data_IF_407168742357
#
_entry.id   IF_407168742357
#
_cell.length_a   1.000
_cell.length_b   1.000
_cell.length_c   1.000
_cell.angle_alpha   90.00
_cell.angle_beta   90.00
_cell.angle_gamma   90.00
#
_symmetry.space_group_name_H-M   'P 1'
#
loop_
_entity.id
_entity.type
_entity.pdbx_description
1 polymer ?
#
# COMPACT_ATOMS: atom_id res chain seq x y z
N UNK A 1 17.18 10.61 8.58
CA UNK A 1 17.87 10.45 7.00
C UNK A 1 17.31 11.71 6.40
N UNK A 2 18.12 12.89 5.57
CA UNK A 2 17.74 13.82 4.74
C UNK A 2 17.23 13.08 3.23
N UNK A 3 16.67 14.24 2.67
CA UNK A 3 16.26 14.31 1.36
C UNK A 3 17.45 13.97 0.25
N UNK A 4 18.42 14.98 0.46
CA UNK A 4 19.70 15.19 0.05
C UNK A 4 20.76 13.42 0.15
N UNK A 5 20.70 12.98 1.02
CA UNK A 5 21.50 11.97 1.19
C UNK A 5 20.50 10.84 0.62
N UNK A 6 19.58 10.66 0.91
CA UNK A 6 18.68 9.59 -0.12
C UNK A 6 18.91 9.90 -1.98
N UNK A 7 18.76 11.17 -2.27
CA UNK A 7 18.97 11.19 -3.28
C UNK A 7 20.33 10.59 -3.35
N UNK A 8 21.92 11.36 -3.02
CA UNK A 8 22.66 10.31 -2.77
C UNK A 8 22.97 8.91 -2.78
N UNK A 9 22.12 8.72 -1.89
CA UNK A 9 22.50 6.92 -2.07
C UNK A 9 21.40 6.33 -3.21
N UNK A 10 21.16 6.66 -3.84
CA UNK A 10 19.93 6.22 -5.02
C UNK A 10 21.09 6.36 -6.34
N UNK A 11 21.80 7.28 -6.19
CA UNK A 11 22.41 8.21 -7.57
C UNK A 11 21.03 8.99 -7.97
N UNK A 12 20.26 9.71 -7.35
CA UNK A 12 19.14 10.07 -7.73
C UNK A 12 18.23 9.62 -8.77
N UNK A 13 18.36 8.07 -8.63
CA UNK A 13 17.08 7.60 -9.18
C UNK A 13 15.87 6.72 -8.16
N UNK A 14 15.40 7.29 -7.39
CA UNK A 14 14.59 6.39 -6.50
C UNK A 14 13.76 6.55 -7.02
N UNK A 15 12.55 5.14 -6.43
CA UNK A 15 10.67 5.38 -6.87
C UNK A 15 10.59 5.39 -5.55
N UNK A 16 9.02 6.27 -4.89
CA UNK A 16 8.75 6.34 -3.97
C UNK A 16 7.03 5.45 -3.82
N UNK A 17 7.58 4.65 -3.00
CA UNK A 17 6.32 4.09 -2.63
C UNK A 17 5.65 4.16 -1.37
N UNK A 18 4.69 5.33 -1.36
CA UNK A 18 4.18 5.62 0.33
C UNK A 18 3.07 4.82 0.49
N UNK A 19 3.57 4.15 1.76
CA UNK A 19 2.81 3.18 2.51
C UNK A 19 1.61 3.82 3.65
N UNK A 20 1.86 5.29 4.05
CA UNK A 20 1.46 6.38 4.83
C UNK A 20 0.69 7.06 4.11
N UNK A 21 0.83 7.61 3.13
CA UNK A 21 -0.34 8.59 2.32
C UNK A 21 -0.94 9.64 2.66
N UNK A 22 -0.10 10.26 3.63
CA UNK A 22 -0.53 11.84 4.46
C UNK A 22 0.32 12.79 3.96
N UNK A 23 -0.12 14.10 3.76
CA UNK A 23 0.60 15.00 3.70
C UNK A 23 2.67 15.08 4.08
N UNK A 24 2.75 14.78 4.98
CA UNK A 24 3.83 14.81 5.71
C UNK A 24 4.92 13.53 4.67
N UNK A 25 3.98 12.68 4.78
CA UNK A 25 4.98 11.32 3.75
C UNK A 25 5.23 11.58 2.64
N UNK A 26 3.94 12.02 2.09
CA UNK A 26 4.28 12.59 0.82
C UNK A 26 5.63 13.38 0.41
N UNK A 27 5.61 14.64 1.54
CA UNK A 27 6.76 15.38 0.99
C UNK A 27 8.06 15.13 1.54
N UNK A 28 8.04 14.02 2.40
CA UNK A 28 9.09 12.99 2.44
C UNK A 28 9.57 12.16 1.40
N UNK A 29 8.67 11.51 0.58
CA UNK A 29 8.94 10.97 -0.62
C UNK A 29 9.13 12.08 -2.16
N UNK A 30 8.22 12.86 -2.05
CA UNK A 30 8.71 13.69 -3.59
C UNK A 30 9.49 14.40 -3.15
N UNK A 31 10.00 15.02 -1.98
CA UNK A 31 11.56 15.84 -1.31
C UNK A 31 12.58 14.63 -1.68
N UNK A 32 12.61 13.30 -1.70
CA UNK A 32 13.72 12.12 -1.84
C UNK A 32 13.54 11.63 -3.49
N UNK A 33 12.92 12.32 -4.56
CA UNK A 33 12.77 11.91 -5.65
C UNK A 33 13.91 12.50 -6.58
N UNK A 34 14.53 12.08 -7.52
CA UNK A 34 15.13 12.58 -8.60
C UNK A 34 15.21 14.10 -8.77
N UNK A 35 16.04 14.97 -8.73
CA UNK A 35 15.71 15.95 -9.42
C UNK A 35 16.32 16.95 -10.58
N UNK A 36 16.76 15.81 -11.37
CA UNK A 36 16.68 15.36 -12.36
C UNK A 36 15.46 14.73 -13.55
N UNK A 37 14.76 15.35 -14.38
CA UNK A 37 13.60 14.86 -14.74
C UNK A 37 14.11 14.54 -16.45
N UNK A 38 15.05 14.94 -17.16
CA UNK A 38 15.71 14.66 -18.24
C UNK A 38 15.81 13.41 -18.69
N UNK A 39 16.30 12.36 -17.44
CA UNK A 39 16.54 10.61 -17.35
C UNK A 39 15.14 10.18 -17.63
N UNK A 40 14.30 10.78 -16.65
CA UNK A 40 12.85 10.23 -16.38
C UNK A 40 12.04 11.36 -15.55
N UNK A 41 10.75 11.26 -15.99
CA UNK A 41 9.44 11.76 -14.82
C UNK A 41 9.95 11.44 -13.57
N UNK A 42 10.04 11.89 -12.58
CA UNK A 42 9.88 11.01 -10.91
C UNK A 42 8.73 10.78 -10.25
N UNK A 43 8.63 9.15 -10.15
CA UNK A 43 7.27 8.88 -9.71
C UNK A 43 7.24 8.45 -8.32
N UNK A 44 5.80 9.07 -8.00
CA UNK A 44 5.56 9.05 -6.32
C UNK A 44 4.03 7.99 -6.57
N UNK A 45 3.97 6.85 -5.82
CA UNK A 45 2.75 6.01 -5.53
C UNK A 45 2.36 6.14 -4.37
N UNK A 46 0.80 6.09 -3.77
CA UNK A 46 0.55 6.04 -2.61
C UNK A 46 -0.10 5.06 -2.73
N UNK A 47 -0.53 4.22 -1.45
CA UNK A 47 -2.04 3.38 -1.33
C UNK A 47 -2.80 3.78 -0.98
N UNK A 48 -3.05 5.63 -0.38
CA UNK A 48 -4.43 6.26 -0.72
C UNK A 48 -4.76 7.62 -1.95
N UNK A 49 -5.61 7.04 -2.22
CA UNK A 49 -6.18 8.41 -3.03
C UNK A 49 -5.97 9.83 -2.90
N UNK A 50 -5.72 10.14 -1.23
CA UNK A 50 -5.89 11.28 -1.12
C UNK A 50 -5.16 12.45 -0.89
N UNK A 51 -4.22 12.69 -1.68
CA UNK A 51 -3.45 13.34 -2.42
C UNK A 51 -3.84 14.29 -3.26
N UNK A 52 -4.49 15.48 -3.06
CA UNK A 52 -5.08 16.39 -3.84
C UNK A 52 -4.22 16.69 -5.07
N UNK A 53 -3.23 17.30 -4.39
CA UNK A 53 -1.83 17.81 -5.02
C UNK A 53 -0.62 17.78 -4.08
N UNK A 54 0.22 17.14 -4.67
CA UNK A 54 1.91 16.95 -4.35
C UNK A 54 2.49 17.97 -4.45
N UNK A 55 3.96 18.25 -3.42
CA UNK A 55 4.56 19.65 -2.92
C UNK A 55 5.47 20.01 -4.30
N UNK A 56 5.37 18.89 -5.46
CA UNK A 56 6.14 19.03 -6.87
C UNK A 56 5.06 19.20 -8.01
N UNK A 57 5.34 19.75 -8.59
CA UNK A 57 4.32 19.44 -10.25
C UNK A 57 5.72 18.23 -11.00
N UNK A 58 6.40 18.25 -11.12
CA UNK A 58 7.24 17.82 -12.02
C UNK A 58 6.50 15.99 -11.63
N UNK A 59 6.47 15.99 -10.64
CA UNK A 59 6.55 14.55 -10.00
C UNK A 59 5.07 13.95 -10.60
N UNK A 60 5.70 12.77 -11.06
CA UNK A 60 3.86 11.83 -11.72
C UNK A 60 3.54 11.26 -10.14
N UNK A 61 2.34 11.77 -10.30
CA UNK A 61 1.37 11.08 -9.17
C UNK A 61 0.41 9.84 -9.30
N UNK A 62 0.65 9.11 -9.05
CA UNK A 62 -0.24 8.00 -8.52
C UNK A 62 -0.31 6.62 -7.76
N UNK A 63 -1.26 6.06 -7.27
CA UNK A 63 -1.71 5.06 -6.98
C UNK A 63 -1.91 3.74 -7.14
N UNK A 64 -2.41 2.89 -5.75
CA UNK A 64 -2.62 2.02 -6.12
C UNK A 64 -3.97 1.10 -5.07
N UNK A 65 -4.99 0.98 -6.17
CA UNK A 65 -6.33 0.84 -6.26
C UNK A 65 -6.88 -0.57 -6.36
N UNK A 66 -6.99 -1.41 -5.16
CA UNK A 66 -7.65 -2.85 -5.30
C UNK A 66 -8.95 -3.25 -5.50
N UNK A 67 -9.92 -2.15 -5.37
CA UNK A 67 -10.88 -2.68 -5.10
C UNK A 67 -11.83 -2.88 -6.73
N UNK A 68 -10.53 -2.57 -8.30
CA UNK A 68 -10.71 -3.32 -9.27
C UNK A 68 -10.41 -4.81 -9.45
N UNK A 69 -9.62 -5.34 -8.44
CA UNK A 69 -8.50 -6.87 -9.04
C UNK A 69 -9.74 -7.88 -9.00
N UNK A 70 -11.36 -7.53 -8.63
CA UNK A 70 -12.39 -8.59 -8.61
C UNK A 70 -13.08 -8.34 -10.22
N UNK A 71 -12.28 -7.41 -10.69
CA UNK A 71 -12.89 -6.90 -12.21
C UNK A 71 -14.37 -6.05 -12.21
N UNK A 72 -14.78 -5.80 -10.66
CA UNK A 72 -15.76 -4.89 -10.20
C UNK A 72 -15.32 -3.06 -10.69
N UNK A 73 -16.32 -2.65 -10.92
CA UNK A 73 -15.90 -0.53 -10.37
C UNK A 73 -16.06 -0.31 -9.22
N UNK A 74 -15.70 0.23 -8.64
CA UNK A 74 -15.94 1.37 -7.25
C UNK A 74 -16.65 2.33 -7.11
N UNK A 75 -17.68 2.26 -6.27
CA UNK A 75 -18.88 3.34 -5.84
C UNK A 75 -18.77 4.17 -4.56
N UNK A 76 -17.70 5.25 -4.40
CA UNK A 76 -17.75 5.55 -2.89
C UNK A 76 -17.61 7.25 -3.11
N UNK A 77 -16.54 8.06 -2.22
CA UNK A 77 -16.20 9.41 -2.12
C UNK A 77 -15.62 9.93 -3.96
N UNK A 78 -16.03 8.67 -4.11
CA UNK A 78 -15.37 8.50 -6.00
C UNK A 78 -15.53 7.97 -6.83
N UNK A 79 -15.78 7.13 -8.38
CA UNK A 79 -16.37 6.37 -9.23
C UNK A 79 -14.91 5.85 -9.91
N UNK A 80 -14.84 4.73 -9.59
CA UNK A 80 -14.02 3.92 -10.68
C UNK A 80 -14.97 2.82 -11.40
N UNK A 81 -14.45 2.77 -12.64
CA UNK A 81 -14.98 1.77 -13.54
C UNK A 81 -14.39 0.64 -13.61
N UNK A 82 -15.40 -0.32 -13.74
CA UNK A 82 -14.62 -1.77 -13.89
C UNK A 82 -12.94 -1.69 -14.67
N UNK A 83 -12.65 -2.74 -14.70
CA UNK A 83 -10.88 -3.08 -15.09
C UNK A 83 -11.12 -4.60 -15.34
N UNK A 84 -11.01 -5.09 -16.64
CA UNK A 84 -11.24 -6.41 -17.15
C UNK A 84 -9.80 -6.64 -16.78
N UNK A 85 -8.20 -5.65 -17.20
CA UNK A 85 -6.78 -5.67 -17.43
C UNK A 85 -6.79 -6.18 -15.60
N UNK A 86 -7.12 -5.12 -14.46
CA UNK A 86 -6.95 -5.74 -13.36
C UNK A 86 -7.27 -6.76 -12.66
N UNK A 87 -8.29 -7.31 -13.02
CA UNK A 87 -9.20 -8.63 -12.90
C UNK A 87 -8.20 -9.58 -13.49
N UNK A 88 -7.14 -9.51 -14.86
CA UNK A 88 -6.43 -10.48 -15.47
C UNK A 88 -5.17 -10.48 -14.54
N UNK A 89 -5.08 -9.42 -13.93
CA UNK A 89 -3.89 -9.45 -13.04
C UNK A 89 -3.90 -9.54 -12.17
N UNK A 90 -5.44 -9.46 -11.37
CA UNK A 90 -4.93 -10.06 -10.01
C UNK A 90 -4.93 -11.70 -10.50
N UNK A 91 -5.13 -12.45 -11.39
CA UNK A 91 -5.46 -13.66 -11.14
C UNK A 91 -3.81 -14.64 -11.32
N UNK A 92 -3.13 -13.80 -12.22
CA UNK A 92 -1.69 -13.85 -12.68
C UNK A 92 -0.65 -13.67 -11.35
N UNK A 93 -1.16 -12.63 -10.25
CA UNK A 93 -0.36 -12.25 -9.51
C UNK A 93 -0.54 -13.37 -8.33
N UNK A 94 -1.79 -13.69 -8.00
CA UNK A 94 -2.51 -14.72 -6.69
C UNK A 94 -1.87 -15.85 -7.00
N UNK A 95 -1.56 -16.48 -8.28
CA UNK A 95 -0.80 -17.88 -8.34
C UNK A 95 0.82 -17.52 -8.78
N UNK A 96 1.04 -16.62 -8.82
CA UNK A 96 2.62 -16.18 -8.14
C UNK A 96 2.55 -16.48 -6.92
N UNK A 97 2.00 -15.17 -5.89
CA UNK A 97 2.36 -15.27 -4.72
C UNK A 97 2.00 -16.90 -3.71
N UNK A 98 1.15 -17.65 -4.24
CA UNK A 98 0.65 -18.75 -3.77
C UNK A 98 2.19 -19.75 -3.92
N UNK A 99 2.71 -19.72 -5.86
CA UNK A 99 4.30 -20.59 -5.16
C UNK A 99 5.25 -19.97 -4.59
N UNK A 100 5.04 -18.55 -4.03
CA UNK A 100 6.04 -18.47 -3.37
C UNK A 100 6.14 -18.47 -1.98
N UNK A 101 5.01 -18.45 -1.73
CA UNK A 101 4.07 -18.75 0.11
C UNK A 101 4.73 -20.02 0.04
N UNK A 102 4.35 -21.39 -1.11
CA UNK A 102 4.43 -22.75 -0.66
C UNK A 102 6.04 -22.76 -0.79
N UNK A 103 6.55 -22.28 -1.60
CA UNK A 103 8.44 -22.41 -1.32
C UNK A 103 8.92 -21.62 -0.15
N UNK A 104 8.25 -21.26 0.83
CA UNK A 104 8.36 -19.97 1.73
C UNK A 104 9.75 -19.24 1.18
N UNK A 105 9.32 -18.45 0.30
CA UNK A 105 10.20 -17.33 -0.39
C UNK A 105 9.48 -16.02 0.07
N UNK A 106 8.28 -16.02 0.48
CA UNK A 106 7.93 -14.99 0.97
C UNK A 106 7.16 -15.26 2.71
N UNK A 107 7.46 -14.13 3.50
CA UNK A 107 7.21 -14.55 5.04
C UNK A 107 5.39 -13.69 5.24
N UNK A 108 4.40 -14.22 6.04
CA UNK A 108 3.70 -13.77 6.53
C UNK A 108 4.61 -12.46 7.80
N UNK A 109 3.36 -11.01 7.39
CA UNK A 109 3.86 -10.00 8.61
C UNK A 109 3.88 -10.86 10.02
N UNK A 110 4.70 -10.20 11.29
CA UNK A 110 4.19 -10.55 12.54
C UNK A 110 2.76 -11.03 13.24
N UNK A 111 2.40 -12.13 13.40
CA UNK A 111 0.92 -12.27 13.56
C UNK A 111 0.70 -11.89 14.76
N UNK A 112 0.04 -11.36 15.43
CA UNK A 112 -0.89 -11.09 16.71
C UNK A 112 -2.10 -11.85 17.10
N UNK A 113 -1.95 -13.24 17.13
CA UNK A 113 -3.52 -14.40 17.00
C UNK A 113 -4.08 -13.94 18.27
N UNK A 114 -5.29 -13.20 17.88
CA UNK A 114 -6.62 -13.17 18.97
C UNK A 114 -7.79 -14.05 19.21
N UNK A 115 -8.13 -14.46 20.31
CA UNK A 115 -9.18 -15.82 20.45
C UNK A 115 -10.36 -15.26 20.83
N UNK A 116 -10.54 -14.51 20.59
CA UNK A 116 -11.81 -13.72 21.44
C UNK A 116 -13.18 -13.85 20.34
N UNK A 117 -12.67 -13.95 19.13
CA UNK A 117 -13.64 -14.92 18.06
C UNK A 117 -13.94 -13.94 17.56
N UNK A 118 -15.78 -13.59 16.72
CA UNK A 118 -16.37 -12.29 16.49
C UNK A 118 -16.43 -11.18 16.86
N UNK A 119 -16.73 -11.14 18.31
CA UNK A 119 -16.41 -10.17 19.09
C UNK A 119 -15.40 -9.16 19.48
N UNK A 120 -13.94 -10.24 18.97
CA UNK A 120 -12.78 -9.60 19.31
C UNK A 120 -12.46 -8.70 18.09
N UNK A 121 -13.30 -9.22 17.25
CA UNK A 121 -12.73 -8.17 16.01
C UNK A 121 -13.24 -6.72 15.51
N UNK A 122 -14.51 -6.53 16.70
CA UNK A 122 -14.60 -5.15 16.81
C UNK A 122 -13.76 -4.05 17.75
N UNK A 123 -13.00 -4.95 18.67
CA UNK A 123 -12.09 -3.95 19.47
C UNK A 123 -10.70 -4.16 18.93
N UNK A 124 -10.52 -5.00 18.20
CA UNK A 124 -9.36 -4.85 17.25
C UNK A 124 -8.95 -4.00 16.04
N UNK A 125 -10.50 -3.54 15.52
CA UNK A 125 -10.48 -2.87 14.56
C UNK A 125 -10.56 -1.16 15.29
N UNK A 126 -10.94 -1.12 16.70
CA UNK A 126 -10.56 0.28 17.57
C UNK A 126 -9.08 0.07 17.90
N UNK A 127 -8.75 -1.13 18.05
CA UNK A 127 -6.79 -0.76 18.11
C UNK A 127 -6.05 -0.11 17.32
N UNK A 128 -7.09 -0.46 15.52
CA UNK A 128 -6.31 -0.16 14.19
C UNK A 128 -6.77 1.35 14.08
N UNK A 129 -7.90 1.72 14.38
CA UNK A 129 -7.65 3.30 14.90
C UNK A 129 -7.32 4.11 14.93
N UNK A 130 -6.97 3.25 16.69
CA UNK A 130 -6.35 4.57 17.39
C UNK A 130 -4.92 4.21 17.42
N UNK A 131 -4.03 3.48 16.52
CA UNK A 131 -3.23 3.35 16.24
C UNK A 131 -2.28 2.57 17.15
N UNK A 132 -3.00 2.23 17.97
CA UNK A 132 -2.32 1.05 19.22
C UNK A 132 -1.35 -0.32 17.97
N UNK A 133 -1.64 -0.74 17.30
CA UNK A 133 -1.25 -2.07 16.70
C UNK A 133 0.12 -0.86 15.78
N UNK A 134 1.36 -1.92 16.29
CA UNK A 134 2.68 -1.59 15.35
C UNK A 134 3.14 -3.06 15.11
N UNK A 135 3.87 -2.91 13.87
CA UNK A 135 4.69 -3.94 13.45
C UNK A 135 4.17 -4.81 12.97
N UNK A 136 3.05 -5.45 13.53
CA UNK A 136 2.04 -6.66 13.57
C UNK A 136 0.62 -6.61 12.80
N UNK A 137 0.25 -7.61 12.43
CA UNK A 137 -0.98 -8.15 12.30
C UNK A 137 -2.25 -8.51 12.91
N UNK A 138 -3.25 -7.65 13.53
CA UNK A 138 -4.14 -8.81 14.20
C UNK A 138 -4.98 -9.61 13.44
N UNK A 139 -4.97 -10.89 14.23
CA UNK A 139 -5.40 -12.21 13.26
C UNK A 139 -6.85 -13.05 14.21
N UNK A 140 -7.49 -12.73 13.91
CA UNK A 140 -8.52 -13.11 14.86
C UNK A 140 -9.13 -14.78 14.59
N UNK A 141 -8.62 -15.89 15.37
CA UNK A 141 -8.95 -17.31 15.21
C UNK A 141 -10.99 -17.22 15.73
N UNK A 142 -11.51 -17.33 14.49
CA UNK A 142 -12.76 -17.54 14.70
C UNK A 142 -12.99 -19.16 15.11
N UNK A 143 -14.06 -19.66 15.71
CA UNK A 143 -14.15 -20.84 15.64
C UNK A 143 -15.69 -20.90 15.01
N UNK A 144 -15.80 -22.03 13.94
CA UNK A 144 -17.15 -22.38 13.30
C UNK A 144 -17.63 -23.30 14.52
N UNK A 145 -19.10 -23.59 14.75
CA UNK A 145 -19.74 -24.24 15.13
C UNK A 145 -19.41 -25.29 13.29
N UNK A 146 -18.89 -26.26 13.29
CA UNK A 146 -18.68 -26.88 12.13
C UNK A 146 -20.23 -28.18 12.25
#
# INVERSE_FOLDING_TARGET
MRAADMRKLTDNKLYAFDVISNSASAKICTDALSTDSTIRKPIYSALLLKLAELPRDDVENTFTFAYTLTGEGYKGPFRILPSSEDFEFSKKFARIVEKLLEQSRIKFHLIELKTEGWQGVFAGIDELRLGEVSGEKLVFKVSGDA
#
